data_IF_696390035998
#
_entry.id   IF_696390035998
#
_cell.length_a   1.000
_cell.length_b   1.000
_cell.length_c   1.000
_cell.angle_alpha   90.00
_cell.angle_beta   90.00
_cell.angle_gamma   90.00
#
_symmetry.space_group_name_H-M   'P 1'
#
loop_
_entity.id
_entity.type
_entity.pdbx_description
1 polymer ?
#
# COMPACT_ATOMS: atom_id res chain seq x y z
N UNK A 1 -13.46 6.95 4.11
CA UNK A 1 -12.28 6.00 4.49
C UNK A 1 -10.69 7.33 4.81
N UNK A 2 -9.95 7.28 5.61
CA UNK A 2 -8.83 8.71 6.11
C UNK A 2 -7.91 7.71 5.96
N UNK A 3 -6.96 7.88 4.59
CA UNK A 3 -5.58 7.28 4.36
C UNK A 3 -4.18 8.37 4.86
N UNK A 4 -3.61 7.88 5.50
CA UNK A 4 -2.26 8.37 6.20
C UNK A 4 -0.85 7.80 5.54
N UNK A 5 -0.20 8.10 4.86
CA UNK A 5 0.74 7.80 4.65
C UNK A 5 1.89 8.03 6.09
N UNK A 6 2.81 7.32 6.37
CA UNK A 6 4.05 7.07 7.43
C UNK A 6 4.63 8.10 7.11
N UNK A 7 4.99 9.53 7.63
CA UNK A 7 6.31 10.44 7.76
C UNK A 7 7.83 9.56 7.03
N UNK A 8 8.18 8.74 7.97
CA UNK A 8 9.17 7.99 7.34
C UNK A 8 9.30 7.44 5.50
N UNK A 9 8.24 6.94 5.38
CA UNK A 9 8.03 6.49 4.04
C UNK A 9 8.82 7.65 2.59
N UNK A 10 8.67 8.71 2.87
CA UNK A 10 8.79 9.79 1.99
C UNK A 10 10.20 9.75 2.74
N UNK A 11 11.37 10.08 3.21
CA UNK A 11 12.21 10.38 3.60
C UNK A 11 13.33 8.98 3.34
N UNK A 12 12.46 7.98 2.92
CA UNK A 12 13.09 6.60 2.58
C UNK A 12 13.28 6.32 0.99
N UNK A 13 12.15 6.82 0.51
CA UNK A 13 11.45 6.14 -0.75
C UNK A 13 11.54 7.52 -1.97
N UNK A 14 12.37 8.20 -2.27
CA UNK A 14 12.02 9.16 -3.52
C UNK A 14 11.44 8.74 -4.83
N UNK A 15 11.25 7.61 -4.46
CA UNK A 15 10.46 7.47 -6.13
C UNK A 15 8.65 7.45 -6.05
N UNK A 16 8.15 7.52 -4.95
CA UNK A 16 6.92 7.41 -4.67
C UNK A 16 6.71 9.26 -3.91
N UNK A 17 5.53 9.39 -4.19
CA UNK A 17 4.98 10.34 -3.67
C UNK A 17 3.44 9.87 -2.23
N UNK A 18 3.39 11.01 -1.78
CA UNK A 18 2.09 10.50 -0.75
C UNK A 18 1.32 10.85 -1.51
N UNK A 19 0.56 11.59 -2.34
CA UNK A 19 -0.80 11.18 -3.54
C UNK A 19 -0.88 10.16 -4.04
N UNK A 20 0.30 9.64 -4.95
CA UNK A 20 0.59 8.67 -5.29
C UNK A 20 0.14 7.32 -4.47
N UNK A 21 0.66 7.07 -3.30
CA UNK A 21 0.25 6.23 -2.35
C UNK A 21 -0.91 6.19 -1.85
N UNK A 22 -1.37 7.09 -1.41
CA UNK A 22 -2.91 7.57 -1.34
C UNK A 22 -4.10 7.14 -2.63
N UNK A 23 -3.83 7.37 -3.51
CA UNK A 23 -4.44 6.83 -5.18
C UNK A 23 -4.04 5.59 -5.48
N UNK A 24 -2.79 4.83 -5.34
CA UNK A 24 -3.06 3.22 -5.30
C UNK A 24 -3.92 3.03 -4.39
N UNK A 25 -3.74 3.09 -3.18
CA UNK A 25 -4.43 3.31 -1.89
C UNK A 25 -6.20 2.73 -2.34
N UNK A 26 -6.68 3.85 -2.65
CA UNK A 26 -7.98 4.07 -3.19
C UNK A 26 -8.49 2.70 -4.18
N UNK A 27 -7.58 2.96 -4.95
CA UNK A 27 -7.37 1.83 -6.39
C UNK A 27 -7.30 0.56 -6.35
N UNK A 28 -7.53 0.36 -5.25
CA UNK A 28 -6.45 -1.59 -4.48
C UNK A 28 -7.51 -2.65 -5.50
N UNK A 29 -5.97 -3.09 -6.03
CA UNK A 29 -6.91 -4.40 -7.11
C UNK A 29 -7.38 -5.24 -6.49
N UNK A 30 -6.27 -6.00 -5.33
CA UNK A 30 -5.94 -6.75 -4.47
C UNK A 30 -5.32 -6.37 -3.23
N UNK A 31 -5.68 -7.13 -2.19
CA UNK A 31 -5.07 -7.05 -0.85
C UNK A 31 -5.51 -7.97 -0.10
N UNK A 32 -4.60 -8.87 1.35
CA UNK A 32 -4.51 -9.77 1.62
C UNK A 32 -4.22 -9.21 2.77
N UNK A 33 -4.90 -9.63 4.66
CA UNK A 33 -4.51 -9.60 5.75
C UNK A 33 -2.99 -10.71 5.97
N UNK A 34 -2.32 -10.37 6.35
CA UNK A 34 -1.43 -11.06 6.97
C UNK A 34 -1.44 -11.48 8.74
N UNK A 35 -0.80 -12.64 8.75
CA UNK A 35 -1.14 -12.96 10.32
C UNK A 35 0.12 -12.53 10.87
N UNK A 36 -0.81 -10.89 11.70
CA UNK A 36 0.47 -10.61 12.06
C UNK A 36 -0.19 -9.70 13.38
N UNK A 37 -0.02 -9.10 14.38
CA UNK A 37 -0.14 -7.98 15.76
C UNK A 37 -0.01 -6.62 15.71
N UNK A 38 -0.11 -5.66 14.89
CA UNK A 38 -1.43 -5.57 14.58
C UNK A 38 -1.53 -6.09 13.09
N UNK A 39 -3.20 -6.65 12.51
CA UNK A 39 -3.53 -7.43 11.12
C UNK A 39 -2.47 -5.81 10.02
N UNK A 40 -1.53 -6.42 9.56
CA UNK A 40 -0.88 -5.82 8.95
C UNK A 40 -1.38 -6.56 7.30
N UNK A 41 -2.28 -5.17 6.54
CA UNK A 41 -2.77 -5.57 4.77
C UNK A 41 -1.75 -5.56 4.23
N UNK A 42 -1.13 -6.23 3.13
CA UNK A 42 -0.67 -5.82 1.73
C UNK A 42 -1.39 -5.61 0.62
N UNK A 43 -1.57 -4.67 0.08
CA UNK A 43 -1.93 -4.47 -1.37
C UNK A 43 -1.09 -4.01 -2.29
N UNK A 44 -2.06 -4.14 -3.39
CA UNK A 44 -1.65 -3.53 -4.92
C UNK A 44 -2.44 -2.86 -5.50
N UNK A 45 -2.51 -1.43 -5.66
CA UNK A 45 -3.24 -0.60 -6.69
C UNK A 45 -2.52 0.17 -7.67
N UNK A 46 -3.21 1.19 -8.13
CA UNK A 46 -2.74 2.20 -8.93
C UNK A 46 -2.48 3.42 -8.95
N UNK A 47 -1.32 4.18 -8.96
CA UNK A 47 -1.04 5.36 -8.43
C UNK A 47 -1.51 6.31 -9.71
N UNK A 48 -2.03 7.20 -9.55
CA UNK A 48 -2.14 8.51 -10.28
C UNK A 48 -1.39 8.86 -11.55
N UNK A 49 0.01 8.05 -12.07
CA UNK A 49 0.28 7.95 -13.36
C UNK A 49 0.06 6.75 -13.99
N UNK A 50 -0.93 5.98 -13.46
CA UNK A 50 -0.68 4.23 -14.19
C UNK A 50 -0.17 3.35 -13.60
N UNK A 51 0.94 3.69 -12.68
CA UNK A 51 1.83 2.57 -12.17
C UNK A 51 1.55 1.62 -11.04
N UNK A 52 1.69 0.46 -10.69
CA UNK A 52 1.52 -0.46 -9.90
C UNK A 52 2.10 0.05 -8.63
N UNK A 53 1.73 0.28 -7.55
CA UNK A 53 2.23 0.33 -6.37
C UNK A 53 1.85 -0.89 -5.72
N UNK A 54 2.88 -1.63 -4.55
CA UNK A 54 2.42 -2.34 -3.37
C UNK A 54 2.28 -1.21 -2.27
N UNK A 55 1.72 -1.57 -1.52
CA UNK A 55 1.66 -0.84 -0.19
C UNK A 55 1.62 -2.28 0.87
N UNK A 56 2.45 -1.71 2.50
CA UNK A 56 1.70 -2.15 3.70
C UNK A 56 1.06 -1.02 4.65
N UNK A 57 -0.40 -1.65 4.89
CA UNK A 57 -1.04 -1.17 5.70
C UNK A 57 -1.93 -1.60 7.27
N UNK A 58 -1.89 -0.79 8.30
CA UNK A 58 -2.51 -0.96 9.53
C UNK A 58 -3.66 -0.22 9.30
N UNK A 59 -4.81 -0.59 9.63
CA UNK A 59 -6.20 0.10 10.39
C UNK A 59 -5.81 0.60 11.63
N UNK A 60 -5.68 1.70 11.91
CA UNK A 60 -5.22 2.19 13.17
C UNK A 60 -6.52 3.01 13.85
N UNK A 61 -7.52 3.63 13.29
CA UNK A 61 -9.01 3.66 13.68
C UNK A 61 -10.06 3.38 12.61
N UNK A 62 -11.12 3.37 13.21
CA UNK A 62 -11.93 3.52 12.58
C UNK A 62 -12.03 3.80 11.04
N UNK A 63 -12.04 3.46 9.98
CA UNK A 63 -12.08 3.63 8.41
C UNK A 63 -10.78 4.43 8.23
N UNK A 64 -9.53 4.42 9.27
CA UNK A 64 -8.52 5.15 9.52
C UNK A 64 -7.22 4.17 9.35
N UNK A 65 -6.63 4.73 7.77
CA UNK A 65 -5.55 3.45 7.56
C UNK A 65 -3.97 4.34 7.74
N UNK A 66 -3.42 3.83 8.11
CA UNK A 66 -1.74 4.00 7.92
C UNK A 66 -1.06 3.34 6.94
N UNK A 67 -0.61 3.91 6.06
CA UNK A 67 0.49 3.03 4.86
C UNK A 67 1.78 3.81 5.08
N UNK A 68 2.50 2.47 5.71
CA UNK A 68 3.97 2.42 6.30
C UNK A 68 5.19 2.17 5.29
N UNK A 69 5.11 1.31 4.02
CA UNK A 69 5.28 0.08 3.06
C UNK A 69 5.09 0.36 1.96
N UNK A 70 4.88 1.59 0.96
CA UNK A 70 4.79 1.77 -0.60
C UNK A 70 6.40 2.00 -0.98
N UNK A 71 6.13 0.92 -2.77
CA UNK A 71 6.74 1.20 -3.52
C UNK A 71 6.32 0.73 -4.58
N UNK A 72 6.96 0.51 -5.61
CA UNK A 72 6.52 -0.03 -7.26
C UNK A 72 6.40 -1.63 -6.77
N UNK A 73 5.28 -1.69 -7.26
CA UNK A 73 4.85 -3.43 -7.30
C UNK A 73 6.25 -4.19 -7.53
N UNK A 74 5.86 -5.33 -7.02
CA UNK A 74 7.48 -6.33 -7.07
C UNK A 74 6.68 -7.57 -7.30
N UNK A 75 7.46 -8.76 -7.90
CA UNK A 75 6.35 -9.62 -8.50
C UNK A 75 6.24 -10.89 -7.13
N UNK A 76 7.25 -10.80 -6.30
CA UNK A 76 6.65 -11.21 -4.92
C UNK A 76 5.76 -10.97 -4.42
N UNK A 77 4.91 -9.65 -4.60
CA UNK A 77 3.72 -9.28 -3.88
C UNK A 77 3.00 -9.34 -4.73
N UNK A 78 2.97 -9.31 -5.87
CA UNK A 78 1.77 -9.21 -7.01
C UNK A 78 1.30 -11.15 -7.18
N UNK A 79 2.87 -12.10 -6.69
CA UNK A 79 2.39 -13.66 -6.38
C UNK A 79 1.52 -13.55 -5.01
N UNK A 80 1.75 -12.84 -4.03
CA UNK A 80 1.42 -12.93 -2.74
C UNK A 80 0.16 -12.50 -2.57
N UNK A 81 -0.91 -11.52 -3.57
CA UNK A 81 -1.71 -11.46 -3.85
C UNK A 81 -2.78 -11.56 -4.61
N UNK A 82 -2.09 -12.73 -5.24
CA UNK A 82 -2.68 -13.35 -6.26
C UNK A 82 -2.86 -12.82 -8.00
N UNK A 83 -2.47 -11.28 -8.15
CA UNK A 83 -2.11 -10.96 -9.61
C UNK A 83 -0.98 -11.73 -10.48
N UNK A 84 -0.27 -12.22 -9.95
CA UNK A 84 0.66 -13.00 -10.65
C UNK A 84 0.61 -14.62 -9.95
N UNK A 85 0.83 -15.51 -11.27
CA UNK A 85 1.35 -17.06 -10.83
C UNK A 85 2.75 -17.14 -11.06
#
# INVERSE_FOLDING_TARGET
>A
MRVRVHPRVLRRHSDVTEPEVVAAFESTLRSRARDTDPIQWVGVGVDGRGRLLEYVAVEDEPDGWLVFYPMQATAKVLTEVGLRR
#
